data_IF_927656098370
#
_entry.id   IF_927656098370
#
_cell.length_a   1.000
_cell.length_b   1.000
_cell.length_c   1.000
_cell.angle_alpha   90.00
_cell.angle_beta   90.00
_cell.angle_gamma   90.00
#
_symmetry.space_group_name_H-M   'P 1'
#
loop_
_entity.id
_entity.type
_entity.pdbx_description
1 polymer ?
#
# COMPACT_ATOMS: atom_id res chain seq x y z
N UNK A 1 -4.40 15.50 1.71
CA UNK A 1 -4.10 14.24 2.81
C UNK A 1 -3.99 13.10 3.09
N UNK A 2 -5.05 12.19 2.60
CA UNK A 2 -4.43 10.91 2.53
C UNK A 2 -4.53 10.14 0.80
N UNK A 3 -4.81 10.66 -0.59
CA UNK A 3 -4.31 10.91 -1.70
C UNK A 3 -3.24 11.08 -1.80
N UNK A 4 -2.93 12.61 -1.19
CA UNK A 4 -1.59 12.72 -1.72
C UNK A 4 -0.41 11.91 -0.67
N UNK A 5 -0.40 11.48 0.69
CA UNK A 5 0.15 10.69 1.27
C UNK A 5 0.04 9.14 0.28
N UNK A 6 -0.68 8.81 0.12
CA UNK A 6 -0.40 7.49 -1.09
C UNK A 6 0.48 7.52 -1.82
N UNK A 7 -0.03 9.23 -3.01
CA UNK A 7 1.57 9.23 -3.68
C UNK A 7 2.87 9.83 -3.53
N UNK A 8 2.55 9.71 -2.41
CA UNK A 8 4.62 9.84 -1.56
C UNK A 8 4.76 8.49 -1.37
N UNK A 9 4.09 6.59 -1.78
CA UNK A 9 4.53 5.64 -1.30
C UNK A 9 4.71 5.19 -2.61
N UNK A 10 6.24 4.23 -3.01
CA UNK A 10 6.78 3.99 -4.23
C UNK A 10 5.49 2.86 -5.01
N UNK A 11 5.40 3.13 -6.05
CA UNK A 11 4.38 2.57 -7.05
C UNK A 11 4.05 0.93 -6.60
N UNK A 12 5.20 0.16 -6.36
CA UNK A 12 5.08 -1.40 -6.26
C UNK A 12 4.61 -1.72 -4.71
N UNK A 13 4.53 -0.76 -3.89
CA UNK A 13 3.89 -0.99 -2.42
C UNK A 13 2.53 0.00 -2.34
N UNK A 14 2.50 1.09 -3.11
CA UNK A 14 1.25 1.33 -3.27
C UNK A 14 0.00 0.97 -3.81
N UNK A 15 0.47 0.09 -4.69
CA UNK A 15 -1.00 -1.32 -5.41
C UNK A 15 -1.02 -1.92 -4.98
N UNK A 16 -0.43 -2.48 -3.77
CA UNK A 16 -0.72 -3.49 -2.88
C UNK A 16 -1.04 -2.94 -1.65
N UNK A 17 -1.36 -1.85 -1.23
CA UNK A 17 -1.87 -0.63 -0.31
C UNK A 17 -3.36 -0.76 -0.65
N UNK A 18 -3.13 -0.02 -2.13
CA UNK A 18 -4.62 0.12 -2.58
C UNK A 18 -5.63 -1.00 -2.67
N UNK A 19 -4.81 -1.96 -3.50
CA UNK A 19 -5.98 -3.45 -3.61
C UNK A 19 -6.44 -3.56 -2.79
N UNK A 20 -5.99 -4.00 -1.20
CA UNK A 20 -5.89 -4.44 -0.30
C UNK A 20 -6.63 -3.85 1.00
N UNK A 21 -6.01 -2.24 1.30
CA UNK A 21 -6.54 -1.89 1.73
C UNK A 21 -7.30 -0.85 1.87
N UNK A 22 -8.00 -0.55 0.36
CA UNK A 22 -8.77 0.07 -0.25
C UNK A 22 -9.69 -0.57 -0.96
N UNK A 23 -9.08 -1.32 -1.96
CA UNK A 23 -10.34 -2.20 -2.82
C UNK A 23 -11.07 -3.16 -2.08
N UNK A 24 -10.35 -3.94 -1.27
CA UNK A 24 -10.66 -4.57 -0.36
C UNK A 24 -10.58 -6.00 -0.56
N UNK A 25 -9.82 -6.41 -2.37
CA UNK A 25 -9.31 -7.69 -2.66
C UNK A 25 -8.50 -7.87 -1.38
N UNK A 26 -8.96 -9.95 -1.19
CA UNK A 26 -8.11 -10.70 -0.68
C UNK A 26 -6.58 -10.42 -1.38
N UNK A 27 -5.45 -10.96 -0.38
CA UNK A 27 -3.88 -11.08 -0.86
C UNK A 27 -3.53 -12.15 -2.03
N UNK A 28 -4.79 -12.84 -2.11
CA UNK A 28 -4.71 -14.08 -3.48
C UNK A 28 -5.14 -13.18 -5.00
N UNK A 29 -6.24 -12.54 -4.25
CA UNK A 29 -6.44 -11.04 -5.77
C UNK A 29 -5.48 -10.67 -6.40
N UNK A 30 -4.91 -9.78 -5.29
CA UNK A 30 -4.21 -9.18 -5.34
C UNK A 30 -2.72 -9.33 -5.82
N UNK A 31 -2.49 -10.54 -5.45
CA UNK A 31 -1.57 -11.21 -6.19
C UNK A 31 -1.47 -11.65 -8.03
N UNK A 32 -3.03 -12.19 -7.64
CA UNK A 32 -3.35 -12.28 -9.47
C UNK A 32 -3.25 -11.21 -10.31
N UNK A 33 -4.03 -9.88 -9.99
CA UNK A 33 -4.13 -8.78 -10.25
C UNK A 33 -2.29 -8.03 -10.90
N UNK A 34 -1.77 -8.09 -9.43
CA UNK A 34 -0.47 -7.54 -9.78
C UNK A 34 0.81 -8.69 -10.44
N UNK A 35 -0.06 -9.92 -10.99
CA UNK A 35 0.86 -10.87 -11.54
C UNK A 35 2.24 -11.21 -10.15
N UNK A 36 2.24 -11.16 -9.26
CA UNK A 36 3.17 -11.53 -8.67
C UNK A 36 3.03 -12.81 -7.06
N UNK A 37 4.49 -13.41 -6.39
CA UNK A 37 3.24 -14.27 -5.45
C UNK A 37 2.72 -13.36 -4.19
N UNK A 38 1.71 -14.41 -3.36
CA UNK A 38 1.14 -13.94 -2.64
C UNK A 38 2.38 -13.26 -1.66
N UNK A 39 3.24 -13.97 -1.24
CA UNK A 39 4.44 -13.61 -0.24
C UNK A 39 5.43 -12.01 -0.36
N UNK A 40 5.10 -11.73 -1.89
CA UNK A 40 5.38 -10.69 -2.18
C UNK A 40 4.28 -8.97 -1.87
N UNK A 41 2.89 -9.56 -2.04
CA UNK A 41 2.34 -9.29 -1.81
C UNK A 41 2.09 -8.30 -0.26
N UNK A 42 2.36 -9.42 0.66
CA UNK A 42 2.27 -9.07 1.62
C UNK A 42 3.70 -8.33 2.07
N UNK A 43 4.94 -8.58 1.99
CA UNK A 43 6.16 -8.09 2.12
C UNK A 43 5.91 -6.23 1.25
N UNK A 44 5.06 -6.25 0.33
CA UNK A 44 5.10 -4.97 -0.39
C UNK A 44 4.14 -4.05 0.68
N UNK A 45 2.77 -4.91 0.75
CA UNK A 45 2.09 -4.02 2.05
C UNK A 45 2.59 -3.82 3.14
N UNK A 46 3.40 -4.35 3.83
CA UNK A 46 4.12 -4.14 5.01
C UNK A 46 4.91 -2.76 4.78
N UNK A 47 5.44 -2.54 3.59
CA UNK A 47 6.62 -1.75 4.05
C UNK A 47 4.82 -0.75 3.28
N UNK A 48 4.48 -0.89 2.65
CA UNK A 48 3.47 0.36 1.94
C UNK A 48 2.99 0.48 3.25
N UNK A 49 2.22 0.31 3.99
CA UNK A 49 1.69 0.81 5.20
C UNK A 49 2.63 1.69 6.30
N UNK A 50 3.94 1.15 6.67
CA UNK A 50 4.99 1.74 6.93
C UNK A 50 5.09 3.10 6.58
N UNK A 51 5.15 3.54 4.94
CA UNK A 51 5.47 4.28 4.33
C UNK A 51 4.54 5.70 4.80
N UNK A 52 3.36 4.97 4.54
CA UNK A 52 1.90 5.68 4.46
C UNK A 52 1.82 5.94 5.87
N UNK A 53 1.68 5.24 7.10
CA UNK A 53 1.71 5.99 8.42
C UNK A 53 2.68 6.64 8.22
N UNK A 54 4.21 6.67 8.21
CA UNK A 54 5.00 8.08 8.70
C UNK A 54 4.28 8.97 7.62
N UNK A 55 3.99 9.38 6.70
CA UNK A 55 3.69 10.29 5.40
C UNK A 55 2.57 11.56 6.30
N UNK A 56 1.71 10.20 6.83
CA UNK A 56 0.52 10.61 7.27
C UNK A 56 0.92 11.09 8.71
N UNK A 57 1.51 11.07 9.73
CA UNK A 57 1.83 11.69 10.80
C UNK A 57 2.63 12.48 11.06
N UNK A 58 3.44 12.79 9.67
CA UNK A 58 4.16 14.16 9.07
C UNK A 58 3.26 14.92 8.73
N UNK A 59 2.49 14.95 8.10
CA UNK A 59 1.27 15.78 7.72
C UNK A 59 -0.27 16.03 9.00
N UNK A 60 -0.06 15.62 10.09
CA UNK A 60 -1.14 15.61 10.55
C UNK A 60 -0.17 16.70 11.57
N UNK A 61 0.96 16.56 11.71
CA UNK A 61 1.62 17.44 12.32
C UNK A 61 1.83 19.07 12.18
N UNK A 62 1.99 18.86 11.21
CA UNK A 62 1.39 20.65 9.88
C UNK A 62 0.59 21.04 9.59
#
# INVERSE_FOLDING_TARGET
>A
MVVEALAEVPHDFRDAVVLVDIGEFSYADAAQILDIPVGTVMSRLHRGRRILKASLAEKAVA
#
